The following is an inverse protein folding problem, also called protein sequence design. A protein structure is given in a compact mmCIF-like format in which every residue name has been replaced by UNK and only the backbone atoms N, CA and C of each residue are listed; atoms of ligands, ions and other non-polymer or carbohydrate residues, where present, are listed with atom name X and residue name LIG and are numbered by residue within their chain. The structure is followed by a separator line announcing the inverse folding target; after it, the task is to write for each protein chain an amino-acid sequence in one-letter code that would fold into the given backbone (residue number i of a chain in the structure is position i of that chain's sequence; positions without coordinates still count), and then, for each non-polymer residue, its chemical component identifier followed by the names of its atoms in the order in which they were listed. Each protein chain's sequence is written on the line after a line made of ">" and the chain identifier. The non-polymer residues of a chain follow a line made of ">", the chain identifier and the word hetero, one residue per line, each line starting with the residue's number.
data_IF_894050055640
#
_entry.id   IF_894050055640
#
_cell.length_a   1.000
_cell.length_b   1.000
_cell.length_c   1.000
_cell.angle_alpha   90.00
_cell.angle_beta   90.00
_cell.angle_gamma   90.00
#
_symmetry.space_group_name_H-M   'P 1'
#
loop_
_entity.id
_entity.type
_entity.pdbx_description
1 polymer ?
#
# COMPACT_ATOMS: atom_id res chain seq x y z
N UNK A 1 -15.81 -12.03 -9.59
CA UNK A 1 -16.39 -10.38 -9.51
C UNK A 1 -15.51 -9.28 -9.95
N UNK A 2 -16.39 -8.60 -10.78
CA UNK A 2 -15.63 -7.34 -11.35
C UNK A 2 -15.70 -6.14 -10.51
N UNK A 3 -15.12 -5.34 -10.18
CA UNK A 3 -15.08 -3.95 -9.93
C UNK A 3 -15.66 -3.42 -10.95
N UNK A 4 -16.21 -2.24 -10.90
CA UNK A 4 -16.78 -1.76 -11.89
C UNK A 4 -15.84 -0.36 -12.09
N UNK A 5 -15.30 -0.02 -10.89
CA UNK A 5 -14.50 1.43 -10.77
C UNK A 5 -13.41 1.19 -10.10
N UNK A 6 -12.22 1.61 -10.68
CA UNK A 6 -10.98 1.62 -9.97
C UNK A 6 -10.27 2.47 -10.39
N UNK A 7 -9.05 3.13 -9.67
CA UNK A 7 -8.22 4.00 -10.10
C UNK A 7 -6.44 3.43 -9.68
N UNK A 8 -5.59 4.03 -10.83
CA UNK A 8 -4.08 2.94 -10.36
C UNK A 8 -3.41 4.91 -10.63
N UNK A 9 -2.96 5.02 -9.53
CA UNK A 9 -1.52 6.03 -9.34
C UNK A 9 -0.54 5.45 -8.90
N UNK A 10 0.75 6.19 -9.42
CA UNK A 10 2.37 5.66 -9.39
C UNK A 10 2.46 7.21 -8.48
N UNK A 11 3.14 6.63 -7.31
CA UNK A 11 3.67 6.79 -6.36
C UNK A 11 5.36 7.18 -7.02
N UNK A 12 5.95 8.43 -6.89
CA UNK A 12 7.05 8.47 -8.11
C UNK A 12 7.78 9.88 -7.31
N UNK A 13 9.00 9.61 -6.88
CA UNK A 13 9.85 10.77 -6.23
C UNK A 13 9.93 11.87 -7.10
N UNK A 14 9.89 11.58 -8.50
CA UNK A 14 10.23 13.31 -8.80
C UNK A 14 8.59 14.21 -8.83
N UNK A 15 7.72 13.49 -8.30
CA UNK A 15 6.52 14.07 -8.03
C UNK A 15 6.67 14.88 -6.35
N UNK A 16 7.99 14.69 -5.77
CA UNK A 16 7.66 15.30 -4.61
C UNK A 16 6.96 13.63 -3.64
N UNK A 17 6.46 12.89 -4.04
CA UNK A 17 6.16 11.42 -3.45
C UNK A 17 6.57 10.50 -2.45
N UNK A 18 6.14 9.97 -1.64
CA UNK A 18 6.75 9.00 -0.38
C UNK A 18 6.06 8.02 -0.82
N UNK A 19 6.64 6.54 -0.83
CA UNK A 19 5.79 5.49 -0.66
C UNK A 19 5.59 5.56 1.06
N UNK A 20 6.37 5.85 1.95
CA UNK A 20 6.63 5.79 3.40
C UNK A 20 5.23 6.70 3.68
N UNK A 21 5.25 7.81 3.35
CA UNK A 21 3.89 8.96 3.22
C UNK A 21 2.42 8.39 2.90
N UNK A 22 2.56 7.91 1.36
CA UNK A 22 1.88 7.32 1.10
C UNK A 22 0.51 6.01 2.09
N UNK A 23 2.02 5.00 2.76
CA UNK A 23 1.52 4.09 3.13
C UNK A 23 0.84 4.12 4.74
N UNK A 24 1.06 5.41 5.45
CA UNK A 24 1.48 6.53 6.55
C UNK A 24 -0.27 6.96 6.24
N UNK A 25 -0.44 7.50 5.32
CA UNK A 25 -1.83 8.08 4.88
C UNK A 25 -3.02 6.90 4.90
N UNK A 26 -2.95 5.88 4.01
CA UNK A 26 -3.65 5.07 3.73
C UNK A 26 -4.08 4.00 4.50
N UNK A 27 -2.81 3.90 5.96
CA UNK A 27 -3.24 2.28 6.99
C UNK A 27 -3.50 3.90 8.04
N UNK A 28 -3.17 5.13 8.13
CA UNK A 28 -3.66 5.63 9.40
C UNK A 28 -2.37 5.86 10.25
N UNK A 29 -1.44 4.87 10.18
CA UNK A 29 0.04 4.64 11.25
C UNK A 29 0.38 6.01 11.40
N UNK A 30 1.59 6.17 12.36
CA UNK A 30 2.59 7.20 11.81
C UNK A 30 3.52 5.89 11.66
N UNK A 31 4.54 6.54 10.65
CA UNK A 31 5.27 5.95 9.94
C UNK A 31 6.75 6.99 9.77
N UNK A 32 8.20 6.29 10.34
CA UNK A 32 8.98 7.60 10.21
C UNK A 32 10.06 7.34 8.50
N UNK A 33 10.28 7.95 7.64
CA UNK A 33 10.91 8.07 6.82
C UNK A 33 12.72 8.31 6.52
N UNK A 34 12.95 7.48 6.83
CA UNK A 34 14.45 7.64 6.32
C UNK A 34 14.87 8.19 4.98
N UNK A 35 14.49 8.50 4.01
CA UNK A 35 14.74 9.00 3.02
C UNK A 35 14.75 10.62 3.03
N UNK A 36 13.46 10.63 4.10
CA UNK A 36 13.33 12.40 4.25
C UNK A 36 13.45 12.54 5.40
N UNK A 37 14.00 11.45 6.42
CA UNK A 37 14.04 11.69 8.07
C UNK A 37 13.33 12.89 8.73
N UNK A 38 11.86 12.31 8.62
CA UNK A 38 10.85 12.94 8.59
C UNK A 38 10.16 11.95 9.45
N UNK A 39 9.18 11.96 10.59
CA UNK A 39 7.54 11.40 10.73
C UNK A 39 6.80 12.07 9.47
N UNK A 40 5.85 10.49 9.23
CA UNK A 40 4.76 10.55 8.52
C UNK A 40 3.08 10.24 8.82
N UNK A 41 2.85 11.31 9.32
CA UNK A 41 1.27 10.92 10.03
C UNK A 41 -0.02 12.05 9.51
N UNK A 42 -0.87 10.87 9.39
CA UNK A 42 -2.12 12.29 8.99
C UNK A 42 -3.19 11.82 9.80
N UNK A 43 -3.04 13.20 10.89
CA UNK A 43 -4.19 12.55 12.08
C UNK A 43 -5.53 12.92 11.27
N UNK A 44 -5.72 13.65 10.33
CA UNK A 44 -7.09 13.61 10.14
C UNK A 44 -8.07 12.89 9.53
N UNK A 45 -6.85 11.73 8.72
CA UNK A 45 -7.31 10.49 8.43
C UNK A 45 -8.77 9.83 8.86
N UNK A 46 -9.63 9.47 7.90
CA UNK A 46 -10.44 9.41 9.04
C UNK A 46 -11.26 7.67 7.79
N UNK A 47 -12.04 6.68 8.67
CA UNK A 47 -12.62 5.74 7.53
C UNK A 47 -11.84 4.30 7.62
N UNK A 48 -10.05 4.55 8.14
CA UNK A 48 -9.91 3.06 7.84
C UNK A 48 -10.17 2.49 8.85
N UNK A 49 -11.06 1.16 8.41
CA UNK A 49 -11.58 0.05 8.78
C UNK A 49 -10.71 -1.55 9.20
N UNK A 50 -9.86 -1.65 8.03
CA UNK A 50 -8.81 -2.57 8.03
C UNK A 50 -7.80 -2.33 7.45
N UNK A 51 -6.50 -2.70 7.90
CA UNK A 51 -5.29 -2.74 7.03
C UNK A 51 -4.45 -3.93 7.01
N UNK A 52 -3.98 -4.50 6.15
CA UNK A 52 -3.28 -5.00 6.39
C UNK A 52 -1.98 -5.44 5.03
N UNK A 53 -0.38 -6.62 5.52
CA UNK A 53 0.38 -6.57 4.39
C UNK A 53 0.26 -8.12 3.89
N UNK A 54 0.20 -7.88 2.80
CA UNK A 54 0.14 -9.38 2.00
C UNK A 54 1.91 -9.64 1.68
N UNK A 55 2.40 -10.73 2.01
CA UNK A 55 3.96 -11.20 1.60
C UNK A 55 3.35 -12.37 0.88
N UNK A 56 4.63 -12.31 -0.53
CA UNK A 56 4.71 -14.04 -1.26
C UNK A 56 5.67 -14.46 -0.01
N UNK A 57 5.80 -16.16 -0.61
CA UNK A 57 6.48 -16.60 0.32
C UNK A 57 7.62 -16.34 0.24
N UNK A 58 8.38 -16.26 -0.51
CA UNK A 58 9.71 -15.65 -0.69
C UNK A 58 10.43 -14.38 -0.71
N UNK A 59 9.35 -13.32 0.20
CA UNK A 59 9.60 -12.23 0.63
C UNK A 59 10.06 -12.10 2.17
N UNK A 60 11.26 -11.26 2.31
CA UNK A 60 11.51 -11.45 3.90
C UNK A 60 10.50 -11.03 4.63
N UNK A 61 10.58 -11.51 6.04
CA UNK A 61 9.37 -11.81 6.88
C UNK A 61 9.19 -10.49 7.68
N UNK A 62 10.50 -9.48 7.54
CA UNK A 62 10.56 -8.48 7.96
C UNK A 62 9.63 -7.47 7.43
N UNK A 63 9.41 -7.39 6.18
CA UNK A 63 8.38 -6.49 5.67
C UNK A 63 6.95 -6.72 5.77
N UNK A 64 6.46 -7.57 6.62
CA UNK A 64 5.63 -7.59 7.74
C UNK A 64 5.32 -6.27 8.36
N UNK A 65 6.39 -5.39 8.91
CA UNK A 65 6.13 -3.97 9.45
C UNK A 65 6.10 -3.08 8.31
N UNK A 66 5.03 -2.60 8.48
CA UNK A 66 4.58 -1.66 7.37
C UNK A 66 5.82 -0.03 7.25
N UNK A 67 6.36 0.04 8.53
CA UNK A 67 7.59 1.05 7.91
C UNK A 67 8.76 0.66 7.54
N UNK A 68 8.97 -1.00 7.69
CA UNK A 68 10.25 -1.66 7.60
C UNK A 68 10.00 -1.91 5.41
N UNK A 69 8.59 -2.49 5.65
CA UNK A 69 8.44 -2.53 4.39
C UNK A 69 9.03 -0.90 3.20
N UNK A 70 8.42 0.39 3.51
CA UNK A 70 8.25 1.13 2.67
C UNK A 70 9.24 1.67 2.57
N UNK A 71 10.21 1.58 4.00
CA UNK A 71 11.88 2.28 3.97
C UNK A 71 12.85 1.30 2.84
N UNK A 72 12.61 0.12 2.81
CA UNK A 72 13.09 -0.71 2.02
C UNK A 72 12.49 -0.40 0.31
N UNK A 73 11.61 -0.70 0.16
CA UNK A 73 10.89 -0.41 -0.99
C UNK A 73 11.47 1.47 -1.83
N UNK A 74 11.83 2.61 -0.85
CA UNK A 74 12.42 3.95 -1.21
C UNK A 74 13.47 3.43 -1.18
N UNK A 75 14.60 2.78 0.08
CA UNK A 75 15.91 2.49 -0.74
C UNK A 75 16.55 1.68 -1.35
N UNK A 76 15.82 0.92 -2.26
CA UNK A 76 16.26 0.26 -3.59
C UNK A 76 15.78 1.28 -4.55
N UNK A 77 15.04 1.83 -4.56
CA UNK A 77 14.83 2.48 -5.79
C UNK A 77 15.57 4.34 -5.54
N UNK A 78 17.11 4.41 -6.09
CA UNK A 78 17.63 5.37 -5.32
C UNK A 78 17.62 6.32 -7.28
N UNK A 79 17.01 6.10 -8.33
CA UNK A 79 16.95 7.46 -9.51
C UNK A 79 16.22 8.52 -8.40
N UNK A 80 16.15 9.76 -9.55
CA UNK A 80 15.04 10.99 -9.01
C UNK A 80 13.48 10.66 -9.34
N UNK A 81 13.61 9.63 -10.18
CA UNK A 81 12.29 9.87 -11.17
C UNK A 81 11.87 8.39 -10.80
N UNK A 82 12.98 7.62 -9.38
CA UNK A 82 11.66 6.06 -9.54
C UNK A 82 10.11 6.18 -9.01
N UNK A 83 10.08 5.07 -9.45
CA UNK A 83 8.37 4.82 -9.05
C UNK A 83 8.41 3.63 -7.88
N UNK A 84 8.03 4.37 -6.90
CA UNK A 84 8.50 3.86 -5.72
C UNK A 84 7.17 2.59 -5.24
N UNK A 85 6.01 3.01 -5.80
CA UNK A 85 4.55 2.29 -5.41
C UNK A 85 3.96 2.36 -6.81
N UNK A 86 2.70 1.25 -6.99
CA UNK A 86 1.40 2.00 -7.30
C UNK A 86 0.08 1.64 -6.55
N UNK A 87 -0.85 2.50 -6.46
CA UNK A 87 -1.59 3.04 -5.77
C UNK A 87 -3.04 2.72 -6.42
N UNK A 88 -3.49 1.71 -6.12
CA UNK A 88 -4.67 1.10 -7.06
C UNK A 88 -6.27 1.27 -5.65
N UNK A 89 -6.87 2.35 -6.28
CA UNK A 89 -8.24 2.76 -5.16
C UNK A 89 -9.56 1.37 -6.28
N UNK A 90 -10.38 0.93 -4.83
CA UNK A 90 -11.08 0.27 -5.90
C UNK A 90 -12.54 -0.38 -5.33
N UNK A 91 -13.29 0.09 -6.58
CA UNK A 91 -15.02 0.88 -5.59
C UNK A 91 -15.51 -0.83 -5.48
N UNK A 92 -16.01 -1.15 -4.14
CA UNK A 92 -16.73 -2.28 -4.00
C UNK A 92 -18.16 -2.20 -4.24
N UNK A 93 -18.77 -3.02 -5.16
CA UNK A 93 -20.41 -2.53 -4.91
C UNK A 93 -21.42 -2.43 -4.02
N UNK A 94 -22.35 -2.29 -3.79
CA UNK A 94 -22.88 -1.68 -2.39
C UNK A 94 -23.46 -3.07 -1.86
N UNK A 95 -24.11 -3.91 -2.88
CA UNK A 95 -24.29 -5.04 -2.60
C UNK A 95 -23.67 -6.22 -1.84
N UNK A 96 -21.74 -5.94 -2.22
CA UNK A 96 -21.31 -6.73 -0.82
C UNK A 96 -21.56 -6.38 0.58
N UNK A 97 -21.71 -7.06 1.80
CA UNK A 97 -21.82 -6.34 2.79
C UNK A 97 -20.45 -6.03 3.78
N UNK A 98 -20.33 -4.82 4.19
CA UNK A 98 -19.22 -4.45 4.76
C UNK A 98 -18.18 -5.26 5.13
N UNK A 99 -18.82 -6.53 6.23
CA UNK A 99 -18.37 -7.37 6.67
C UNK A 99 -17.61 -8.38 5.73
N UNK A 100 -17.94 -8.66 4.40
CA UNK A 100 -17.01 -9.05 3.47
C UNK A 100 -16.13 -8.02 2.61
N UNK A 101 -15.74 -7.02 2.77
CA UNK A 101 -14.82 -6.23 1.85
C UNK A 101 -13.52 -6.86 2.12
N UNK A 102 -13.34 -6.76 3.62
CA UNK A 102 -11.64 -7.18 3.86
C UNK A 102 -11.24 -8.96 3.10
N UNK A 103 -12.44 -9.32 3.00
CA UNK A 103 -12.26 -11.02 2.20
C UNK A 103 -11.78 -10.78 1.11
N UNK A 104 -12.75 -9.84 0.43
CA UNK A 104 -12.72 -9.50 -0.97
C UNK A 104 -11.60 -8.58 -1.33
N UNK A 105 -11.05 -8.03 -1.37
CA UNK A 105 -9.93 -7.52 -1.17
C UNK A 105 -8.67 -8.01 -0.79
N UNK A 106 -8.87 -8.93 0.00
CA UNK A 106 -7.88 -10.26 -0.09
C UNK A 106 -7.41 -11.08 -0.83
N UNK A 107 -9.16 -12.00 -1.42
CA UNK A 107 -8.71 -13.11 -2.26
C UNK A 107 -8.17 -11.97 -3.89
N UNK A 108 -8.56 -10.85 -4.32
CA UNK A 108 -8.05 -9.94 -5.35
C UNK A 108 -6.50 -9.48 -5.42
N UNK A 109 -5.75 -8.94 -4.12
CA UNK A 109 -4.86 -8.95 -3.82
C UNK A 109 -3.85 -10.61 -4.36
N UNK A 110 -4.77 -11.25 -3.50
CA UNK A 110 -3.96 -12.66 -3.59
C UNK A 110 -3.96 -13.21 -5.15
N UNK A 111 -4.96 -12.78 -5.99
CA UNK A 111 -4.92 -13.85 -7.51
C UNK A 111 -3.95 -12.64 -7.84
N UNK A 112 -3.85 -11.44 -8.18
CA UNK A 112 -3.80 -10.59 -8.89
C UNK A 112 -2.16 -9.90 -8.49
N UNK A 113 -1.71 -9.92 -7.34
CA UNK A 113 -0.56 -9.69 -6.76
C UNK A 113 0.44 -10.28 -6.56
N UNK A 114 -0.23 -11.31 -5.41
CA UNK A 114 1.12 -12.06 -4.48
C UNK A 114 0.79 -13.15 -5.03
N UNK A 115 0.27 -13.86 -5.86
CA UNK A 115 0.44 -14.87 -6.68
C UNK A 115 1.23 -14.57 -7.29
N UNK A 116 1.88 -13.38 -8.40
CA UNK A 116 2.73 -13.02 -8.91
C UNK A 116 4.28 -12.43 -8.07
N UNK A 117 4.25 -13.12 -7.09
CA UNK A 117 5.57 -12.60 -6.42
C UNK A 117 5.16 -10.88 -5.78
N UNK A 118 4.42 -10.32 -6.02
CA UNK A 118 4.37 -8.90 -5.45
C UNK A 118 4.11 -8.88 -3.75
N UNK A 119 4.25 -7.89 -3.17
CA UNK A 119 4.15 -7.48 -1.97
C UNK A 119 2.36 -6.38 -1.98
N UNK A 120 1.73 -6.84 -1.68
CA UNK A 120 0.10 -6.05 -1.42
C UNK A 120 0.35 -5.39 0.36
N UNK A 121 -0.05 -4.37 0.26
CA UNK A 121 -0.02 -3.31 1.45
C UNK A 121 -1.70 -2.46 1.26
#
# INVERSE_FOLDING_TARGET
>A
MLCPHHDIKIVQRSNRQSAVAAAAYQSGERLFSEYDQKQKYYSEKRGIVHTEIMLPPHAPPEYADRNTLWNAAEAVEKQWNSQLARRIVLAIPREIPPEQHADLIRDYCREFFVSKGMIAD
#
